data_IF_178043652485
#
_entry.id   IF_178043652485
#
_cell.length_a   1.000
_cell.length_b   1.000
_cell.length_c   1.000
_cell.angle_alpha   90.00
_cell.angle_beta   90.00
_cell.angle_gamma   90.00
#
_symmetry.space_group_name_H-M   'P 1'
#
loop_
_entity.id
_entity.type
_entity.pdbx_description
1 polymer ?
#
# COMPACT_ATOMS: atom_id res chain seq x y z
N UNK A 1 -24.52 6.66 -11.28
CA UNK A 1 -23.19 6.45 -10.27
C UNK A 1 -24.03 6.51 -9.11
N UNK A 2 -23.64 5.53 -8.18
CA UNK A 2 -24.92 5.16 -6.82
C UNK A 2 -24.17 6.04 -5.66
N UNK A 3 -25.49 6.96 -5.24
CA UNK A 3 -24.13 8.04 -4.27
C UNK A 3 -24.06 6.89 -2.88
N UNK A 4 -23.25 7.05 -2.08
CA UNK A 4 -22.85 5.92 -0.52
C UNK A 4 -23.55 7.43 0.08
N UNK A 5 -24.45 7.12 1.18
CA UNK A 5 -25.24 7.36 2.22
C UNK A 5 -25.11 6.84 3.43
N UNK A 6 -24.64 7.06 4.49
CA UNK A 6 -24.39 6.88 5.84
C UNK A 6 -25.20 7.46 6.84
N UNK A 7 -26.19 7.47 6.47
CA UNK A 7 -27.28 8.52 7.42
C UNK A 7 -27.01 8.64 8.88
N UNK A 8 -26.63 7.09 9.18
CA UNK A 8 -26.04 6.37 10.80
C UNK A 8 -25.28 6.51 11.10
N UNK A 9 -24.47 7.40 11.94
CA UNK A 9 -23.30 6.67 12.07
C UNK A 9 -22.52 5.33 12.07
N UNK A 10 -21.81 4.73 11.89
CA UNK A 10 -21.44 3.65 11.69
C UNK A 10 -20.16 3.17 11.92
N UNK A 11 -18.97 1.98 12.91
CA UNK A 11 -18.01 1.92 12.89
C UNK A 11 -18.15 0.33 12.46
N UNK A 12 -16.73 0.36 11.26
CA UNK A 12 -16.57 -0.70 10.54
C UNK A 12 -14.81 -0.90 10.52
N UNK A 13 -14.38 -2.17 10.51
CA UNK A 13 -13.15 -2.28 9.54
C UNK A 13 -12.89 -1.83 8.08
N UNK A 14 -11.72 -1.10 7.54
CA UNK A 14 -11.61 -1.04 6.59
C UNK A 14 -12.20 -1.74 5.30
N UNK A 15 -11.65 -2.88 5.75
CA UNK A 15 -11.87 -4.06 4.78
C UNK A 15 -13.33 -4.14 4.60
N UNK A 16 -13.92 -4.55 5.70
CA UNK A 16 -15.25 -4.77 5.70
C UNK A 16 -16.03 -3.63 5.27
N UNK A 17 -15.96 -2.27 5.04
CA UNK A 17 -16.59 -0.92 4.55
C UNK A 17 -15.99 -1.55 3.29
N UNK A 18 -14.95 -1.59 2.46
CA UNK A 18 -14.75 -1.42 1.15
C UNK A 18 -15.47 -3.15 0.30
N UNK A 19 -15.69 -4.21 1.30
CA UNK A 19 -16.36 -5.37 1.24
C UNK A 19 -17.16 -4.87 0.97
N UNK A 20 -18.41 -4.22 1.12
CA UNK A 20 -19.57 -3.69 1.55
C UNK A 20 -20.16 -3.12 0.45
N UNK A 21 -18.53 -1.82 0.21
CA UNK A 21 -19.45 -0.93 -1.25
C UNK A 21 -18.98 -1.39 -2.31
N UNK A 22 -17.72 -2.22 -2.62
CA UNK A 22 -18.61 -3.08 -3.41
C UNK A 22 -19.08 -4.32 -4.30
N UNK A 23 -19.85 -4.97 -2.82
CA UNK A 23 -21.14 -5.35 -3.09
C UNK A 23 -21.95 -4.54 -3.32
N UNK A 24 -22.46 -3.48 -2.86
CA UNK A 24 -23.67 -2.43 -3.02
C UNK A 24 -23.20 -2.00 -4.55
N UNK A 25 -22.21 -1.59 -4.98
CA UNK A 25 -21.70 -1.69 -6.82
C UNK A 25 -22.19 -2.56 -7.27
N UNK A 26 -22.73 -3.39 -6.99
CA UNK A 26 -22.74 -4.90 -8.32
C UNK A 26 -21.27 -5.70 -8.27
N UNK A 27 -20.27 -5.42 -7.49
CA UNK A 27 -19.27 -6.38 -7.79
C UNK A 27 -19.58 -7.56 -6.44
N UNK A 28 -20.25 -7.61 -5.98
CA UNK A 28 -20.41 -8.96 -4.87
C UNK A 28 -19.91 -10.24 -5.44
N UNK A 29 -20.25 -10.85 -6.67
CA UNK A 29 -19.46 -12.01 -7.23
C UNK A 29 -18.24 -11.96 -7.49
N UNK A 30 -17.35 -10.83 -7.08
CA UNK A 30 -15.85 -10.82 -7.46
C UNK A 30 -15.25 -10.25 -6.49
N UNK A 31 -15.71 -10.06 -4.96
CA UNK A 31 -15.25 -10.13 -3.78
C UNK A 31 -14.08 -10.83 -3.72
N UNK A 32 -13.02 -11.11 -3.54
CA UNK A 32 -12.03 -12.53 -2.31
C UNK A 32 -12.20 -12.79 -1.56
N UNK A 33 -11.96 -13.42 -1.10
CA UNK A 33 -11.40 -13.70 0.90
C UNK A 33 -10.74 -13.25 1.05
N UNK A 34 -9.77 -12.23 0.91
CA UNK A 34 -8.73 -11.42 1.30
C UNK A 34 -9.29 -10.19 2.10
N UNK A 35 -10.26 -9.78 1.64
CA UNK A 35 -11.20 -9.32 2.40
C UNK A 35 -11.76 -9.42 4.18
N UNK A 36 -12.61 -10.66 4.11
CA UNK A 36 -12.84 -11.25 5.22
C UNK A 36 -11.67 -11.94 6.24
N UNK A 37 -10.12 -12.09 5.62
CA UNK A 37 -9.19 -11.97 6.57
C UNK A 37 -8.88 -10.90 7.15
N UNK A 38 -8.46 -9.97 6.69
CA UNK A 38 -8.32 -8.30 7.09
C UNK A 38 -9.40 -7.92 8.12
N UNK A 39 -10.82 -8.32 7.62
CA UNK A 39 -11.56 -7.58 8.86
C UNK A 39 -12.14 -8.40 9.92
N UNK A 40 -11.60 -10.06 9.82
CA UNK A 40 -11.11 -10.72 11.29
C UNK A 40 -10.04 -10.04 11.78
N UNK A 41 -9.14 -10.08 11.16
CA UNK A 41 -8.03 -9.72 12.01
C UNK A 41 -8.23 -7.87 12.38
N UNK A 42 -8.62 -7.26 11.82
CA UNK A 42 -8.95 -5.75 12.37
C UNK A 42 -9.57 -5.65 13.18
N UNK A 43 -11.36 -5.96 13.35
CA UNK A 43 -12.21 -6.46 14.42
C UNK A 43 -11.52 -7.15 15.25
N UNK A 44 -10.41 -8.04 15.71
CA UNK A 44 -9.91 -8.12 16.97
C UNK A 44 -8.80 -7.73 17.81
N UNK A 45 -8.78 -6.64 16.83
CA UNK A 45 -7.58 -5.63 17.39
C UNK A 45 -8.62 -4.28 17.59
N UNK A 46 -10.03 -4.47 16.92
CA UNK A 46 -10.57 -3.00 17.35
C UNK A 46 -10.15 -1.55 16.48
N UNK A 47 -9.49 -2.60 15.13
CA UNK A 47 -8.71 -1.17 14.02
C UNK A 47 -10.88 -0.87 13.42
N UNK A 48 -11.12 -0.10 13.57
CA UNK A 48 -12.23 0.02 12.85
C UNK A 48 -12.50 1.60 12.84
N UNK A 49 -12.97 2.61 11.26
CA UNK A 49 -13.21 3.75 11.16
C UNK A 49 -14.92 3.81 11.62
N UNK A 50 -14.82 5.07 11.95
CA UNK A 50 -15.81 5.49 11.81
C UNK A 50 -16.32 6.85 11.12
N UNK A 51 -17.54 6.30 10.23
CA UNK A 51 -18.33 6.93 9.33
C UNK A 51 -19.90 7.16 9.17
N UNK A 52 -19.72 8.54 9.21
CA UNK A 52 -20.66 9.22 8.97
C UNK A 52 -20.82 10.04 7.83
N UNK A 53 -21.61 9.65 6.52
CA UNK A 53 -21.70 10.38 5.31
C UNK A 53 -23.22 10.87 4.57
N UNK A 54 -23.53 11.84 4.64
CA UNK A 54 -24.62 12.48 4.69
C UNK A 54 -24.73 12.29 2.53
N UNK A 55 -26.37 11.97 2.95
CA UNK A 55 -27.06 12.18 1.63
C UNK A 55 -26.64 13.62 0.70
N UNK A 56 -26.81 14.59 1.81
CA UNK A 56 -26.35 15.90 1.00
C UNK A 56 -25.09 16.10 0.49
N UNK A 57 -23.58 15.65 0.82
CA UNK A 57 -22.83 15.06 0.83
C UNK A 57 -22.08 14.99 -1.11
N UNK A 58 -23.02 14.08 -1.78
CA UNK A 58 -22.83 13.62 -2.91
C UNK A 58 -21.49 12.83 -2.80
N UNK A 59 -21.45 11.56 -2.21
CA UNK A 59 -20.19 11.24 -1.96
C UNK A 59 -20.01 10.45 -3.04
N UNK A 60 -19.36 10.15 -4.22
CA UNK A 60 -19.26 8.65 -5.39
C UNK A 60 -18.69 8.01 -4.31
N UNK A 61 -19.09 6.36 -4.81
CA UNK A 61 -18.21 4.86 -4.56
C UNK A 61 -17.36 5.10 -4.73
N UNK A 62 -16.54 5.55 -6.04
CA UNK A 62 -15.13 5.60 -6.18
C UNK A 62 -14.42 6.08 -5.13
N UNK A 63 -15.20 7.57 -4.33
CA UNK A 63 -13.93 8.23 -4.04
C UNK A 63 -14.22 7.76 -2.32
N UNK A 64 -15.23 7.00 -1.58
CA UNK A 64 -15.81 6.26 -0.56
C UNK A 64 -14.87 5.37 -0.34
N UNK A 65 -14.55 4.17 -2.15
CA UNK A 65 -13.73 3.29 -1.51
C UNK A 65 -12.21 3.92 -1.87
N UNK A 66 -11.47 4.90 -2.69
CA UNK A 66 -10.56 5.24 -2.13
C UNK A 66 -10.03 6.11 -1.07
N UNK A 67 -10.83 6.47 -0.60
CA UNK A 67 -10.85 6.88 1.07
C UNK A 67 -10.93 6.48 2.47
N UNK A 68 -11.08 4.39 1.97
CA UNK A 68 -11.47 3.59 2.79
C UNK A 68 -9.89 3.16 2.55
N UNK A 69 -9.48 3.12 1.48
CA UNK A 69 -7.72 2.22 0.92
C UNK A 69 -6.76 3.25 1.62
N UNK A 70 -6.91 4.38 1.26
CA UNK A 70 -5.92 5.38 2.56
C UNK A 70 -5.95 5.51 3.95
N UNK A 71 -7.18 5.14 4.40
CA UNK A 71 -7.55 5.00 6.02
C UNK A 71 -6.99 3.69 6.49
N UNK A 72 -6.99 2.54 5.50
CA UNK A 72 -6.69 1.41 5.89
C UNK A 72 -5.34 0.80 5.97
N UNK A 73 -4.68 2.01 4.91
CA UNK A 73 -3.27 1.68 3.99
C UNK A 73 -4.13 0.26 3.10
N UNK A 74 -4.78 0.26 2.76
CA UNK A 74 -4.87 -0.91 1.96
C UNK A 74 -5.03 -0.61 0.88
N UNK A 75 -4.57 -1.81 -0.42
CA UNK A 75 -4.46 -1.86 -1.85
C UNK A 75 -5.31 -3.05 -2.34
N UNK A 76 -6.16 -2.61 -3.43
CA UNK A 76 -6.72 -3.75 -4.63
C UNK A 76 -5.73 -4.57 -5.34
N UNK A 77 -6.28 -5.48 -5.35
CA UNK A 77 -5.45 -6.20 -6.72
C UNK A 77 -6.37 -7.00 -7.27
N UNK A 78 -6.48 -7.38 -8.44
CA UNK A 78 -6.65 -8.27 -9.33
C UNK A 78 -6.37 -10.03 -9.64
N UNK A 79 -7.04 -10.74 -8.93
CA UNK A 79 -6.52 -11.93 -9.09
C UNK A 79 -7.22 -12.49 -10.34
N UNK A 80 -6.31 -12.57 -11.84
CA UNK A 80 -6.46 -12.93 -13.06
C UNK A 80 -6.75 -14.48 -13.37
N UNK A 81 -6.73 -15.29 -12.04
CA UNK A 81 -6.98 -16.62 -12.80
C UNK A 81 -7.98 -17.34 -11.62
N UNK A 82 -8.28 -16.45 -10.57
CA UNK A 82 -10.06 -16.51 -10.11
C UNK A 82 -10.95 -15.98 -10.33
N UNK A 83 -10.63 -14.42 -11.24
CA UNK A 83 -11.33 -13.15 -11.42
C UNK A 83 -11.95 -12.80 -10.39
N UNK A 84 -11.05 -12.23 -9.23
CA UNK A 84 -11.72 -12.21 -7.91
C UNK A 84 -10.31 -10.44 -7.54
N UNK A 85 -11.82 -9.66 -6.89
CA UNK A 85 -10.81 -8.56 -6.43
C UNK A 85 -10.25 -8.47 -5.26
N UNK A 86 -8.97 -8.59 -5.07
CA UNK A 86 -8.64 -8.87 -3.27
C UNK A 86 -7.82 -8.18 -2.78
N UNK A 87 -7.85 -7.58 -1.95
CA UNK A 87 -6.94 -6.52 -0.64
C UNK A 87 -5.42 -6.97 -0.25
N UNK A 88 -5.21 -5.80 -0.11
CA UNK A 88 -3.33 -6.34 0.71
C UNK A 88 -3.89 -5.35 1.67
N UNK A 89 -2.83 -5.40 2.90
CA UNK A 89 -2.54 -4.86 3.62
C UNK A 89 -1.34 -4.59 3.26
N UNK A 90 -0.82 -2.73 3.08
CA UNK A 90 0.10 -2.38 3.49
C UNK A 90 0.97 -2.52 1.64
N UNK A 91 2.44 -2.06 1.30
CA UNK A 91 3.33 -2.45 0.34
C UNK A 91 4.31 -3.25 1.07
N UNK A 92 4.54 -3.10 2.13
CA UNK A 92 5.80 -3.41 3.32
C UNK A 92 5.74 -5.19 3.04
N UNK A 93 7.12 -5.80 3.14
CA UNK A 93 7.25 -7.08 2.93
C UNK A 93 7.02 -7.78 4.66
N UNK A 94 5.92 -8.76 4.69
CA UNK A 94 5.58 -9.51 6.08
C UNK A 94 6.55 -10.26 6.53
N UNK A 95 7.88 -10.69 6.02
CA UNK A 95 8.22 -11.97 6.15
C UNK A 95 8.33 -12.80 5.80
N UNK A 96 6.77 -13.53 5.00
CA UNK A 96 6.60 -14.10 4.67
C UNK A 96 7.60 -14.88 3.08
N UNK A 97 7.40 -16.16 3.00
CA UNK A 97 8.91 -16.71 2.23
C UNK A 97 8.29 -16.73 0.69
N UNK A 98 8.68 -15.94 -0.04
CA UNK A 98 8.20 -15.48 -1.40
C UNK A 98 8.81 -16.91 -2.50
N UNK A 99 7.45 -17.32 -3.04
CA UNK A 99 7.34 -18.65 -4.03
C UNK A 99 8.38 -18.36 -5.31
N UNK A 100 7.80 -16.57 -5.90
CA UNK A 100 8.11 -16.36 -7.04
C UNK A 100 9.13 -15.81 -6.83
N UNK A 101 10.34 -16.26 -7.85
CA UNK A 101 11.61 -15.70 -7.94
C UNK A 101 11.75 -15.15 -9.45
N UNK A 102 12.42 -13.83 -9.33
CA UNK A 102 12.86 -13.46 -10.59
C UNK A 102 14.42 -13.01 -10.80
N UNK A 103 15.48 -13.26 -11.54
CA UNK A 103 16.66 -12.92 -11.60
C UNK A 103 16.78 -11.64 -12.67
N UNK A 104 18.11 -11.38 -12.89
CA UNK A 104 18.96 -10.66 -14.13
C UNK A 104 18.22 -11.77 -15.80
N UNK A 105 18.42 -12.95 -15.62
CA UNK A 105 17.98 -13.58 -16.59
C UNK A 105 16.75 -13.81 -17.51
N UNK A 106 15.92 -12.77 -16.43
CA UNK A 106 14.42 -13.41 -16.47
C UNK A 106 13.57 -11.48 -17.33
N UNK A 107 14.69 -10.70 -16.89
CA UNK A 107 15.06 -9.15 -17.41
C UNK A 107 15.77 -9.27 -18.64
N UNK A 108 14.79 -8.11 -19.79
CA UNK A 108 15.81 -7.87 -20.80
C UNK A 108 15.71 -6.53 -21.34
N UNK A 109 15.65 -5.77 -20.84
CA UNK A 109 15.80 -4.03 -20.57
C UNK A 109 15.52 -3.03 -19.15
N UNK A 110 16.62 -3.64 -18.60
CA UNK A 110 15.84 -2.79 -17.35
C UNK A 110 16.49 -1.53 -16.92
N UNK A 111 15.72 -0.69 -16.65
CA UNK A 111 15.81 0.83 -16.29
C UNK A 111 17.01 1.05 -15.22
N UNK A 112 17.74 2.02 -14.84
CA UNK A 112 18.43 1.91 -13.57
C UNK A 112 17.34 2.07 -12.27
N UNK A 113 17.83 1.66 -11.16
CA UNK A 113 17.40 2.18 -9.91
C UNK A 113 16.98 3.79 -10.05
N UNK A 114 15.34 3.48 -9.38
CA UNK A 114 15.22 5.00 -9.07
C UNK A 114 14.76 5.26 -7.42
N UNK A 115 15.03 5.87 -6.90
CA UNK A 115 14.71 6.26 -5.51
C UNK A 115 13.40 7.74 -5.75
N UNK A 116 12.08 6.78 -5.56
CA UNK A 116 10.70 7.41 -5.75
C UNK A 116 10.30 7.74 -4.43
N UNK A 117 10.18 9.16 -4.01
CA UNK A 117 10.01 9.79 -2.77
C UNK A 117 8.46 10.86 -3.29
N UNK A 118 7.83 10.19 -4.15
CA UNK A 118 6.69 10.27 -4.09
C UNK A 118 5.46 10.71 -3.05
N UNK A 119 5.92 9.49 -2.43
CA UNK A 119 5.05 9.10 -1.14
C UNK A 119 5.67 9.45 -0.05
N UNK A 120 6.97 10.18 0.22
CA UNK A 120 7.45 10.44 1.61
C UNK A 120 6.60 11.17 2.63
N UNK A 121 6.80 10.61 3.49
CA UNK A 121 6.01 11.18 4.62
C UNK A 121 7.15 11.46 5.86
N UNK A 122 7.15 12.23 6.81
CA UNK A 122 7.87 12.61 7.93
C UNK A 122 7.36 12.37 8.84
N UNK A 123 5.80 12.47 9.35
CA UNK A 123 5.27 12.61 10.17
C UNK A 123 3.76 11.77 9.58
N UNK A 124 2.85 11.25 11.19
CA UNK A 124 1.49 11.39 10.49
C UNK A 124 0.64 12.17 11.36
N UNK A 125 -0.61 12.58 11.06
CA UNK A 125 -1.71 13.43 11.83
C UNK A 125 -3.12 13.12 11.76
N UNK A 126 -3.74 12.27 13.10
CA UNK A 126 -5.01 11.77 12.60
C UNK A 126 -5.52 12.30 13.51
N UNK A 127 -6.57 11.97 12.95
CA UNK A 127 -8.01 12.00 13.76
C UNK A 127 -9.25 11.20 14.08
N UNK A 128 -9.42 11.15 15.50
CA UNK A 128 -10.22 9.90 15.69
C UNK A 128 -11.18 10.46 16.73
N UNK A 129 -12.49 9.25 16.75
CA UNK A 129 -13.27 9.75 18.12
C UNK A 129 -13.12 9.83 19.37
N UNK A 130 -12.93 10.84 19.80
CA UNK A 130 -12.56 11.16 21.72
C UNK A 130 -14.24 11.45 22.08
N UNK A 131 -14.58 10.56 22.86
CA UNK A 131 -15.94 10.88 23.17
C UNK A 131 -16.76 11.95 22.08
N UNK A 132 -17.13 13.38 22.42
CA UNK A 132 -17.94 13.73 21.79
C UNK A 132 -17.10 14.96 20.56
N UNK A 133 -15.70 14.63 21.33
CA UNK A 133 -14.90 15.83 20.85
C UNK A 133 -14.08 14.87 19.52
N UNK A 134 -13.34 15.75 18.85
CA UNK A 134 -12.22 14.64 17.82
C UNK A 134 -10.76 14.63 18.88
N UNK A 135 -10.38 13.85 18.56
CA UNK A 135 -8.50 13.48 19.32
C UNK A 135 -7.86 13.36 18.34
N UNK A 136 -6.47 13.57 18.22
CA UNK A 136 -5.46 13.86 17.44
C UNK A 136 -4.41 12.74 17.87
N UNK A 137 -3.49 12.15 17.01
CA UNK A 137 -2.75 11.13 17.26
C UNK A 137 -1.93 11.90 16.17
N UNK A 138 -0.23 11.62 16.83
CA UNK A 138 0.39 11.82 15.81
C UNK A 138 1.98 11.58 16.14
N UNK A 139 2.78 10.74 15.17
CA UNK A 139 4.09 10.62 15.04
C UNK A 139 4.96 11.15 13.73
N UNK A 140 5.93 10.44 14.12
CA UNK A 140 7.34 11.36 12.90
C UNK A 140 8.04 10.58 13.14
N UNK A 141 9.13 10.59 12.40
CA UNK A 141 10.00 9.86 11.95
C UNK A 141 11.34 10.17 12.60
N UNK A 142 12.25 9.81 12.63
CA UNK A 142 13.49 9.91 13.29
C UNK A 142 14.38 11.24 12.92
N UNK A 143 14.98 12.32 13.25
CA UNK A 143 15.60 13.03 12.86
C UNK A 143 16.79 13.18 12.03
N UNK A 144 17.31 12.30 11.90
CA UNK A 144 18.37 11.77 11.24
C UNK A 144 17.75 11.58 9.42
N UNK A 145 16.42 10.97 9.44
CA UNK A 145 15.61 10.43 8.17
C UNK A 145 15.32 12.07 7.58
N UNK A 146 14.69 13.02 8.42
CA UNK A 146 14.12 14.20 8.00
C UNK A 146 15.21 14.87 7.64
N UNK A 147 16.27 15.02 8.13
CA UNK A 147 17.71 15.67 7.16
C UNK A 147 18.59 14.91 6.40
N UNK A 148 18.14 13.88 6.26
CA UNK A 148 18.80 12.54 4.83
C UNK A 148 17.49 13.63 3.87
N UNK A 149 16.14 12.81 3.67
CA UNK A 149 15.63 13.17 2.81
C UNK A 149 14.41 14.83 2.48
N UNK A 150 14.78 15.38 3.22
CA UNK A 150 14.39 16.90 3.15
C UNK A 150 13.28 17.60 2.43
N UNK A 151 12.48 16.73 2.54
CA UNK A 151 10.89 16.76 1.55
C UNK A 151 9.91 16.30 2.20
N UNK A 152 9.03 16.95 2.95
CA UNK A 152 8.70 16.05 3.90
C UNK A 152 6.99 16.65 3.94
N UNK A 153 6.36 15.45 3.66
CA UNK A 153 5.03 16.06 3.84
C UNK A 153 4.16 15.25 5.27
N UNK A 154 3.37 15.91 5.92
CA UNK A 154 2.55 15.34 7.18
C UNK A 154 1.38 14.43 6.39
N UNK A 155 1.35 13.39 6.65
CA UNK A 155 0.31 12.32 6.29
C UNK A 155 -1.14 12.68 7.05
N UNK A 156 -1.89 13.75 6.74
CA UNK A 156 -3.12 13.80 7.06
C UNK A 156 -4.28 13.50 6.00
N UNK A 157 -4.50 12.39 6.17
CA UNK A 157 -5.87 12.48 4.68
C UNK A 157 -7.53 12.63 5.71
N UNK A 158 -7.75 12.68 6.55
CA UNK A 158 -8.61 13.96 7.13
C UNK A 158 -8.54 14.92 7.63
N UNK A 159 -8.95 15.93 6.48
CA UNK A 159 -9.16 17.78 7.39
C UNK A 159 -10.44 17.66 7.87
N UNK A 160 -10.25 18.31 8.90
CA UNK A 160 -11.72 18.46 10.03
C UNK A 160 -12.01 19.74 9.96
N UNK A 161 -13.23 19.41 10.03
CA UNK A 161 -14.37 19.84 9.39
C UNK A 161 -15.20 21.13 10.27
N UNK A 162 -14.88 20.35 11.37
CA UNK A 162 -15.21 21.06 12.87
C UNK A 162 -14.69 20.53 14.11
N UNK A 163 -14.93 20.90 15.09
CA UNK A 163 -14.89 20.14 16.54
C UNK A 163 -15.34 19.03 17.26
N UNK A 164 -16.75 18.68 16.10
CA UNK A 164 -17.19 17.87 16.70
C UNK A 164 -17.44 16.20 15.48
N UNK A 165 -17.70 15.07 16.43
CA UNK A 165 -17.31 14.03 15.45
C UNK A 165 -18.62 14.26 13.81
N UNK A 166 -19.66 14.83 14.64
CA UNK A 166 -21.37 14.84 13.67
C UNK A 166 -20.76 15.59 12.69
N UNK A 167 -19.79 15.98 12.54
CA UNK A 167 -19.36 17.23 11.11
C UNK A 167 -18.64 16.60 10.55
N UNK A 168 -17.58 15.18 10.82
CA UNK A 168 -16.66 14.48 9.86
C UNK A 168 -17.72 13.21 9.27
N UNK A 169 -17.21 12.91 8.13
CA UNK A 169 -17.21 12.36 7.48
C UNK A 169 -16.70 10.69 7.68
N UNK A 170 -15.85 11.13 7.98
CA UNK A 170 -14.74 9.94 8.35
C UNK A 170 -13.79 10.59 9.28
N UNK A 171 -13.66 9.35 10.53
CA UNK A 171 -12.48 9.34 11.56
C UNK A 171 -12.29 8.40 11.91
N UNK A 172 -10.67 8.25 12.76
CA UNK A 172 -10.60 6.99 13.21
C UNK A 172 -11.20 6.48 14.08
N UNK A 173 -11.65 5.26 14.94
CA UNK A 173 -12.62 5.04 15.95
C UNK A 173 -12.27 5.06 17.51
N UNK A 174 -10.32 4.92 17.71
CA UNK A 174 -9.92 5.53 18.91
C UNK A 174 -8.57 5.76 17.93
N UNK A 175 -7.74 6.20 19.60
CA UNK A 175 -6.65 6.67 19.59
C UNK A 175 -5.53 5.20 18.72
N UNK A 176 -5.81 4.26 19.64
CA UNK A 176 -5.00 2.78 19.04
C UNK A 176 -5.18 2.65 17.72
N UNK A 177 -5.93 2.63 16.74
CA UNK A 177 -6.71 2.44 15.43
C UNK A 177 -5.74 3.73 14.49
N UNK A 178 -5.69 4.84 15.22
CA UNK A 178 -5.34 5.86 14.22
C UNK A 178 -3.51 5.48 14.35
N UNK A 179 -3.43 5.25 15.28
CA UNK A 179 -1.71 5.49 15.49
C UNK A 179 -1.21 3.98 15.23
N UNK A 180 -1.89 2.98 14.58
CA UNK A 180 -1.72 1.53 14.19
C UNK A 180 -1.45 1.92 12.81
N UNK A 181 -2.88 2.76 11.74
CA UNK A 181 -2.48 3.36 10.51
C UNK A 181 -1.30 4.15 9.88
N UNK A 182 -1.37 5.18 11.16
CA UNK A 182 -0.36 6.28 11.19
C UNK A 182 0.64 5.49 11.13
N UNK A 183 1.63 4.76 11.81
CA UNK A 183 2.63 4.41 12.29
C UNK A 183 3.07 3.42 11.07
N UNK A 184 2.69 2.66 10.64
CA UNK A 184 2.56 1.17 9.55
C UNK A 184 2.68 2.59 8.33
N UNK A 185 1.89 3.18 8.06
CA UNK A 185 2.46 4.32 6.79
C UNK A 185 3.52 5.10 6.91
N UNK A 186 4.05 5.19 8.17
CA UNK A 186 5.27 6.02 8.55
C UNK A 186 6.21 5.26 8.62
N UNK A 187 6.26 3.55 9.00
CA UNK A 187 7.31 3.11 8.91
C UNK A 187 7.62 2.30 7.32
N UNK A 188 6.63 2.57 6.23
CA UNK A 188 7.04 2.47 4.71
C UNK A 188 6.94 3.37 4.03
N UNK A 189 6.74 4.33 4.38
CA UNK A 189 6.43 5.95 3.81
C UNK A 189 7.20 6.55 4.37
N UNK A 190 8.51 6.47 5.38
CA UNK A 190 9.40 6.97 5.95
C UNK A 190 10.64 7.62 5.18
N UNK A 191 10.51 6.86 4.06
CA UNK A 191 11.89 7.05 3.49
C UNK A 191 11.17 6.49 1.84
N UNK A 192 12.05 6.88 1.18
CA UNK A 192 12.24 6.67 -0.50
C UNK A 192 11.94 5.43 -0.58
N UNK A 193 11.07 4.90 -1.78
CA UNK A 193 11.05 3.54 -2.35
C UNK A 193 11.62 3.41 -3.27
N UNK A 194 13.12 2.10 -3.76
CA UNK A 194 13.91 1.90 -5.00
C UNK A 194 12.75 1.21 -5.55
N UNK A 195 12.28 1.79 -6.97
CA UNK A 195 12.06 1.23 -7.76
C UNK A 195 12.70 1.24 -8.84
N UNK A 196 12.44 -0.09 -9.95
CA UNK A 196 13.21 0.07 -11.15
C UNK A 196 12.07 -0.49 -12.00
N UNK A 197 12.22 -0.51 -13.62
CA UNK A 197 11.44 -0.55 -14.75
C UNK A 197 12.11 -1.35 -15.50
N UNK A 198 10.99 -2.74 -16.17
CA UNK A 198 11.82 -3.67 -16.83
C UNK A 198 11.26 -4.13 -17.72
N UNK A 199 11.76 -4.86 -18.96
CA UNK A 199 10.71 -5.64 -19.79
C UNK A 199 11.36 -7.32 -18.89
N UNK A 200 9.93 -8.01 -19.27
CA UNK A 200 9.94 -9.25 -18.63
C UNK A 200 9.70 -10.43 -19.19
N UNK A 201 10.45 -11.50 -18.94
CA UNK A 201 10.22 -12.77 -19.93
C UNK A 201 8.59 -13.62 -19.56
N UNK A 202 7.72 -13.77 -20.26
CA UNK A 202 6.87 -15.16 -19.67
C UNK A 202 7.60 -16.01 -18.61
N UNK A 203 8.81 -16.79 -18.78
CA UNK A 203 9.05 -18.00 -18.02
C UNK A 203 10.00 -17.98 -17.38
N UNK A 204 10.11 -18.53 -16.40
CA UNK A 204 11.24 -18.62 -15.79
C UNK A 204 12.68 -19.23 -16.85
N UNK A 205 13.70 -18.47 -16.37
CA UNK A 205 15.29 -19.36 -17.44
C UNK A 205 15.61 -20.54 -16.88
N UNK A 206 15.44 -21.62 -17.61
CA UNK A 206 15.56 -23.03 -17.99
C UNK A 206 14.36 -23.46 -17.20
N UNK A 207 12.85 -23.23 -17.07
CA UNK A 207 11.85 -23.71 -16.96
C UNK A 207 10.72 -23.55 -17.75
N UNK A 208 10.75 -23.18 -19.10
CA UNK A 208 9.58 -22.66 -19.81
C UNK A 208 8.35 -23.08 -19.77
N UNK A 209 7.63 -24.08 -18.65
CA UNK A 209 6.27 -24.49 -18.09
C UNK A 209 6.19 -23.84 -16.85
N UNK A 210 6.60 -23.08 -16.79
CA UNK A 210 6.94 -22.22 -15.21
C UNK A 210 6.77 -20.86 -15.64
N UNK A 211 5.55 -20.20 -15.86
CA UNK A 211 4.82 -19.10 -16.42
C UNK A 211 4.72 -18.19 -15.39
N UNK A 212 5.40 -17.01 -15.31
CA UNK A 212 4.90 -15.78 -14.58
C UNK A 212 3.95 -15.53 -14.68
N UNK A 213 2.86 -15.02 -13.65
CA UNK A 213 1.38 -14.78 -13.88
C UNK A 213 1.59 -13.56 -12.78
N UNK A 214 2.16 -12.29 -13.57
CA UNK A 214 2.39 -11.09 -13.13
C UNK A 214 0.99 -10.18 -12.95
N UNK A 215 0.53 -9.78 -11.97
CA UNK A 215 -0.57 -8.97 -11.58
C UNK A 215 -0.20 -7.76 -10.47
N UNK A 216 -0.67 -6.78 -10.30
CA UNK A 216 -0.71 -5.69 -9.40
C UNK A 216 -0.31 -6.46 -7.81
N UNK A 217 0.77 -5.83 -7.51
CA UNK A 217 1.17 -6.36 -5.97
C UNK A 217 1.25 -7.74 -5.69
N UNK A 218 2.03 -8.54 -6.88
CA UNK A 218 2.61 -9.60 -6.96
C UNK A 218 3.85 -9.50 -6.71
N UNK A 219 3.97 -10.37 -5.43
CA UNK A 219 5.06 -10.53 -4.37
C UNK A 219 6.33 -11.01 -5.58
N UNK A 220 7.57 -10.66 -5.73
CA UNK A 220 8.78 -11.47 -6.11
C UNK A 220 9.92 -11.66 -5.46
N UNK A 221 10.49 -12.39 -5.25
CA UNK A 221 11.48 -12.78 -4.44
C UNK A 221 13.03 -12.47 -6.07
N UNK A 222 13.90 -11.14 -5.98
CA UNK A 222 14.48 -10.53 -7.00
C UNK A 222 15.96 -10.39 -6.26
N UNK A 223 16.48 -11.54 -7.41
CA UNK A 223 18.38 -11.71 -7.60
C UNK A 223 18.65 -10.77 -8.79
N UNK A 224 19.09 -9.31 -8.23
CA UNK A 224 19.48 -8.82 -9.19
C UNK A 224 20.92 -7.97 -9.13
N UNK A 225 22.03 -8.08 -10.22
CA UNK A 225 23.14 -7.28 -9.95
C UNK A 225 23.05 -5.89 -10.04
N UNK A 226 23.42 -5.01 -9.18
CA UNK A 226 23.87 -3.51 -8.59
C UNK A 226 24.55 -3.08 -10.35
N UNK A 227 26.19 -3.80 -9.45
CA UNK A 227 27.50 -3.38 -9.79
C UNK A 227 28.41 -4.83 -10.30
N UNK A 228 29.55 -4.30 -10.42
CA UNK A 228 30.67 -5.45 -10.42
C UNK A 228 30.49 -5.98 -8.96
N UNK A 229 30.06 -7.33 -8.97
CA UNK A 229 30.76 -7.90 -7.60
C UNK A 229 29.81 -7.29 -6.54
N UNK A 230 28.35 -6.19 -6.67
CA UNK A 230 27.43 -6.35 -5.96
C UNK A 230 25.96 -6.63 -6.43
N UNK A 231 25.37 -7.25 -5.63
CA UNK A 231 24.26 -7.85 -5.75
C UNK A 231 23.04 -7.06 -4.93
N UNK A 232 21.84 -7.58 -4.70
CA UNK A 232 20.63 -7.80 -4.48
C UNK A 232 20.30 -8.96 -4.58
N UNK A 233 20.02 -9.97 -3.46
CA UNK A 233 20.02 -11.59 -3.10
C UNK A 233 18.72 -11.53 -2.87
N UNK A 234 17.51 -12.37 -3.01
CA UNK A 234 16.30 -12.75 -2.85
C UNK A 234 15.47 -11.22 -2.42
N UNK A 235 15.80 -10.09 -2.82
CA UNK A 235 14.99 -9.02 -2.34
C UNK A 235 13.46 -9.24 -2.71
N UNK A 236 12.81 -8.76 -1.94
CA UNK A 236 11.30 -9.12 -2.00
C UNK A 236 11.02 -7.41 -2.52
N UNK A 237 9.88 -7.79 -3.78
CA UNK A 237 9.73 -6.62 -4.59
C UNK A 237 8.27 -7.07 -4.69
N UNK A 238 7.23 -5.89 -5.01
CA UNK A 238 5.68 -5.80 -5.62
C UNK A 238 6.03 -5.22 -7.05
N UNK A 239 5.06 -6.13 -8.14
CA UNK A 239 4.66 -5.04 -9.23
C UNK A 239 4.12 -3.88 -8.14
N UNK A 240 4.46 -2.89 -9.16
CA UNK A 240 3.40 -1.67 -8.52
C UNK A 240 3.04 -0.83 -9.89
N UNK A 241 3.19 -1.56 -11.22
CA UNK A 241 2.37 -1.32 -12.80
C UNK A 241 3.30 -2.38 -13.72
N UNK A 242 2.12 -2.79 -14.38
CA UNK A 242 2.47 -3.54 -15.50
C UNK A 242 2.27 -3.49 -16.39
N UNK A 243 2.19 -3.99 -17.86
CA UNK A 243 1.42 -4.20 -19.34
C UNK A 243 1.98 -5.35 -19.82
N UNK A 244 0.84 -6.15 -20.22
CA UNK A 244 1.32 -7.53 -20.95
C UNK A 244 1.05 -7.76 -22.16
N UNK A 245 1.41 -7.79 -23.10
CA UNK A 245 1.06 -7.97 -24.65
C UNK A 245 0.50 -9.84 -24.38
N UNK A 246 -0.66 -10.51 -24.88
CA UNK A 246 -1.47 -11.31 -25.19
C UNK A 246 -0.81 -12.37 -26.24
N UNK A 247 -0.16 -11.24 -27.19
CA UNK A 247 0.33 -11.91 -28.52
C UNK A 247 1.46 -12.56 -28.51
N UNK A 248 2.47 -11.62 -27.65
CA UNK A 248 3.60 -12.21 -27.71
C UNK A 248 4.22 -12.72 -26.33
N UNK A 249 3.19 -12.76 -25.52
CA UNK A 249 3.22 -13.55 -24.55
C UNK A 249 4.60 -13.14 -23.26
N UNK A 250 4.81 -11.37 -23.43
CA UNK A 250 5.91 -10.88 -22.50
C UNK A 250 5.08 -10.41 -22.24
N UNK A 251 5.81 -9.45 -20.98
CA UNK A 251 5.62 -8.03 -20.44
C UNK A 251 6.54 -7.36 -20.89
N UNK A 252 6.23 -6.22 -21.96
CA UNK A 252 6.93 -4.99 -21.95
C UNK A 252 7.39 -4.33 -21.20
N UNK A 253 6.40 -4.21 -20.26
CA UNK A 253 6.62 -2.70 -19.27
C UNK A 253 5.84 -3.49 -17.69
N UNK A 254 7.17 -4.01 -16.79
CA UNK A 254 6.63 -3.97 -14.98
C UNK A 254 7.62 -2.86 -14.45
N UNK A 255 6.82 -2.37 -13.87
CA UNK A 255 7.38 -1.51 -12.84
C UNK A 255 7.85 -2.36 -11.29
N UNK A 256 8.53 -2.76 -10.41
CA UNK A 256 9.11 -3.12 -9.14
C UNK A 256 9.55 -2.53 -8.50
N UNK A 257 9.19 -2.36 -7.25
CA UNK A 257 8.82 -1.69 -5.90
C UNK A 257 9.44 -2.53 -5.03
N UNK A 258 10.85 -2.65 -4.66
CA UNK A 258 11.50 -2.85 -3.24
C UNK A 258 10.77 -3.22 -2.17
N UNK A 259 10.02 -3.65 -1.34
CA UNK A 259 9.41 -3.89 -0.46
C UNK A 259 9.92 -3.82 1.33
N UNK A 260 11.04 -3.96 1.00
CA UNK A 260 12.36 -4.63 2.49
C UNK A 260 13.07 -3.75 2.69
N UNK A 261 12.93 -2.68 1.55
CA UNK A 261 13.96 -1.38 1.66
C UNK A 261 13.91 -0.47 2.44
N UNK A 262 14.79 0.00 3.38
CA UNK A 262 15.02 1.16 4.67
C UNK A 262 13.09 1.06 4.91
N UNK A 263 12.97 -0.02 6.06
CA UNK A 263 12.24 0.59 7.12
C UNK A 263 12.92 1.42 8.18
N UNK A 264 12.66 2.70 8.37
CA UNK A 264 13.47 3.72 9.12
C UNK A 264 13.71 2.98 10.48
N UNK A 265 12.44 2.04 11.11
CA UNK A 265 12.56 2.16 12.57
C UNK A 265 12.84 0.51 12.76
N UNK A 266 13.70 -0.49 11.68
CA UNK A 266 14.74 -1.45 11.72
C UNK A 266 15.79 -1.31 11.51
N UNK A 267 16.85 -2.06 12.77
CA UNK A 267 18.38 -1.67 12.97
C UNK A 267 18.61 -2.95 11.82
N UNK A 268 19.79 -2.25 11.04
CA UNK A 268 20.52 -3.26 10.29
C UNK A 268 21.69 -3.10 10.13
N UNK A 269 22.41 -4.18 9.55
CA UNK A 269 24.06 -4.44 9.36
C UNK A 269 24.47 -4.02 8.20
N UNK A 270 23.83 -3.40 7.54
CA UNK A 270 24.43 -2.95 6.50
C UNK A 270 24.67 -1.43 5.74
N UNK A 271 26.06 -1.49 5.68
CA UNK A 271 25.89 -0.21 4.76
C UNK A 271 25.99 0.19 3.73
N UNK A 272 24.95 1.37 2.85
CA UNK A 272 24.28 1.19 1.81
C UNK A 272 24.66 2.97 1.34
N UNK A 273 25.14 3.46 0.26
CA UNK A 273 25.49 4.14 -0.57
C UNK A 273 24.74 5.23 -0.33
N UNK A 274 25.10 6.67 0.67
CA UNK A 274 24.52 7.81 0.83
C UNK A 274 24.36 8.64 -0.79
N UNK A 275 23.16 9.15 -0.93
CA UNK A 275 23.07 10.11 -1.73
C UNK A 275 23.96 11.15 -1.90
N UNK A 276 24.51 11.76 -2.82
CA UNK A 276 25.03 12.75 -2.95
C UNK A 276 24.43 13.82 -2.25
N UNK A 277 24.86 14.77 -1.28
CA UNK A 277 24.54 15.59 -0.93
C UNK A 277 24.70 16.82 -2.21
N UNK A 278 23.70 17.43 -2.72
CA UNK A 278 23.96 18.85 -3.36
C UNK A 278 24.81 19.74 -2.63
N UNK A 279 25.92 19.84 -3.43
CA UNK A 279 26.91 20.96 -3.09
C UNK A 279 26.29 22.11 -3.59
#
# INVERSE_FOLDING_TARGET
>A
MQDVAVTVPTNRTPAAAIKRALISGGLGAFVGSSFDLIDASDAANGFQIWMHILTTQNKTLGSHIAKLLELGDLWLTFNVQTGAIDVVRGLAWDGIGIVTRATDNEFINREDLDFDSSNLIVAYDLFFVNGAEIGRAQGEVDQTIIDQWANSKVWTPIKPQGRTIMTENYLYSNAATADFFGQRRLDYFGVPRVRFKTSMKPAESGNNLKLYNLQLLTQLALTIRLHENQYFIDEPARVVQFTFDENRQVYPSVTLELTNYLAPNITRDVTFPVRPVPT
#
